data_IF_221736563814
#
_entry.id   IF_221736563814
#
_cell.length_a   1.000
_cell.length_b   1.000
_cell.length_c   1.000
_cell.angle_alpha   90.00
_cell.angle_beta   90.00
_cell.angle_gamma   90.00
#
_symmetry.space_group_name_H-M   'P 1'
#
loop_
_entity.id
_entity.type
_entity.pdbx_description
1 polymer ?
#
# COMPACT_ATOMS: atom_id res chain seq x y z
N UNK A 1 -4.96 -22.68 -2.14
CA UNK A 1 -6.16 -21.52 -2.17
C UNK A 1 -5.43 -20.20 -1.97
N UNK A 2 -5.06 -19.29 -2.74
CA UNK A 2 -4.37 -18.11 -1.92
C UNK A 2 -5.49 -17.41 -1.37
N UNK A 3 -5.42 -17.01 -0.09
CA UNK A 3 -6.03 -15.80 0.46
C UNK A 3 -6.47 -14.32 -0.54
N UNK A 4 -7.87 -14.12 -0.33
CA UNK A 4 -7.13 -12.62 -1.35
C UNK A 4 -6.57 -11.72 -0.10
N UNK A 5 -6.44 -10.84 -0.98
CA UNK A 5 -5.28 -9.55 -0.09
C UNK A 5 -6.29 -9.28 0.59
N UNK A 6 -5.93 -8.43 1.78
CA UNK A 6 -7.19 -7.73 2.89
C UNK A 6 -7.04 -5.91 1.85
N UNK A 7 -5.92 -5.89 1.20
CA UNK A 7 -5.47 -4.89 0.67
C UNK A 7 -4.55 -4.79 -0.16
N UNK A 8 -4.64 -3.74 -1.00
CA UNK A 8 -3.54 -3.47 -1.85
C UNK A 8 -2.93 -2.22 -1.65
N UNK A 9 -1.71 -1.55 -1.86
CA UNK A 9 -0.96 -0.54 -1.77
C UNK A 9 -0.37 -0.41 -3.09
N UNK A 10 -0.47 0.77 -3.64
CA UNK A 10 0.27 1.42 -4.73
C UNK A 10 0.14 2.68 -4.98
N UNK A 11 1.58 3.02 -5.56
CA UNK A 11 2.27 4.45 -5.94
C UNK A 11 1.45 4.36 -7.37
N UNK A 12 0.50 5.75 -7.52
CA UNK A 12 0.08 6.28 -8.50
C UNK A 12 0.09 7.48 -8.77
N UNK A 13 0.38 7.92 -10.36
CA UNK A 13 0.37 9.28 -11.09
C UNK A 13 -0.85 10.16 -10.63
N UNK A 14 -1.14 10.78 -9.68
CA UNK A 14 -2.44 11.94 -9.33
C UNK A 14 -2.40 12.34 -11.03
N UNK A 15 -3.99 12.04 -10.89
CA UNK A 15 -4.33 12.58 -12.59
C UNK A 15 -5.03 14.37 -12.20
N UNK A 16 -5.19 15.06 -11.20
CA UNK A 16 -5.83 16.21 -10.89
C UNK A 16 -4.46 17.39 -11.23
N UNK A 17 -5.44 18.11 -11.73
CA UNK A 17 -4.68 19.10 -12.49
C UNK A 17 -3.48 19.87 -11.35
N UNK A 18 -2.05 19.82 -12.03
CA UNK A 18 -0.86 20.32 -11.35
C UNK A 18 -1.11 21.47 -10.84
N UNK A 19 -1.57 21.89 -9.81
CA UNK A 19 -0.87 23.56 -9.11
C UNK A 19 0.38 24.01 -9.37
N UNK A 20 1.34 22.57 -9.24
CA UNK A 20 2.59 23.20 -8.82
C UNK A 20 3.52 22.45 -10.16
N UNK A 21 4.92 23.09 -10.44
CA UNK A 21 5.35 22.54 -11.63
C UNK A 21 6.05 21.04 -11.01
N UNK A 22 5.61 20.44 -10.84
CA UNK A 22 5.90 19.07 -10.03
C UNK A 22 4.68 18.32 -10.63
N UNK A 23 5.15 16.65 -10.98
CA UNK A 23 4.06 16.01 -11.04
C UNK A 23 3.41 15.11 -10.24
N UNK A 24 2.39 15.57 -9.35
CA UNK A 24 1.92 14.66 -8.39
C UNK A 24 1.49 13.45 -8.27
N UNK A 25 2.32 12.47 -7.58
CA UNK A 25 2.03 11.39 -6.84
C UNK A 25 1.12 11.17 -5.94
N UNK A 26 0.49 9.71 -5.49
CA UNK A 26 -0.29 9.31 -4.51
C UNK A 26 0.13 7.87 -4.12
N UNK A 27 0.51 7.60 -2.60
CA UNK A 27 0.22 6.39 -2.47
C UNK A 27 -1.26 5.93 -1.69
N UNK A 28 -1.93 5.01 -2.55
CA UNK A 28 -3.22 4.50 -2.17
C UNK A 28 -3.37 3.04 -1.57
N UNK A 29 -3.84 3.16 -0.88
CA UNK A 29 -4.32 1.48 -0.35
C UNK A 29 -5.71 1.51 -0.58
N UNK A 30 -5.89 0.43 -1.73
CA UNK A 30 -7.14 -0.31 -1.68
C UNK A 30 -7.78 -1.45 -1.14
N UNK A 31 -8.54 -1.27 -0.62
CA UNK A 31 -9.11 -2.51 0.64
C UNK A 31 -10.18 -3.39 -0.44
N UNK A 32 -10.87 -4.98 -0.11
CA UNK A 32 -11.37 -5.60 -0.76
C UNK A 32 -12.68 -5.07 -0.86
N UNK A 33 -13.36 -4.37 -0.26
CA UNK A 33 -14.62 -3.93 -0.54
C UNK A 33 -14.73 -3.00 -1.55
N UNK A 34 -13.80 -2.17 -2.12
CA UNK A 34 -13.71 -1.47 -3.16
C UNK A 34 -13.13 -0.06 -2.50
N UNK A 35 -13.03 0.25 -0.78
CA UNK A 35 -12.82 1.14 -0.33
C UNK A 35 -11.35 1.73 -0.46
N UNK A 36 -10.90 3.11 -0.53
CA UNK A 36 -9.47 3.28 -0.79
C UNK A 36 -9.25 4.31 0.36
N UNK A 37 -7.87 4.74 0.70
CA UNK A 37 -7.01 5.82 1.47
C UNK A 37 -5.90 6.09 0.51
N UNK A 38 -5.70 7.64 0.87
CA UNK A 38 -4.61 8.19 0.12
C UNK A 38 -3.72 8.01 1.21
N UNK A 39 -2.51 7.37 1.16
CA UNK A 39 -2.00 7.22 2.51
C UNK A 39 -0.71 8.53 2.21
N UNK A 40 -0.48 9.07 1.37
CA UNK A 40 0.35 10.24 1.23
C UNK A 40 0.29 10.81 0.16
N UNK A 41 0.81 12.38 -0.17
CA UNK A 41 0.28 12.69 -1.45
C UNK A 41 1.55 13.55 -2.09
N UNK A 42 2.19 13.54 -2.72
CA UNK A 42 3.88 15.18 -3.14
C UNK A 42 4.95 14.10 -4.45
N UNK A 43 5.36 14.44 -4.78
CA UNK A 43 6.36 14.32 -5.82
C UNK A 43 6.73 12.69 -5.50
N UNK A 44 7.14 12.22 -6.41
CA UNK A 44 7.55 10.82 -6.72
C UNK A 44 8.24 10.19 -5.50
N UNK A 45 9.45 11.00 -5.22
CA UNK A 45 10.50 10.72 -4.38
C UNK A 45 9.64 10.75 -2.54
N UNK A 46 9.27 11.39 -2.16
CA UNK A 46 8.04 11.68 -1.22
C UNK A 46 7.27 10.47 -1.14
N UNK A 47 6.53 10.09 -1.97
CA UNK A 47 5.87 9.07 -2.51
C UNK A 47 6.36 7.47 -2.29
N UNK A 48 7.77 7.81 -2.83
CA UNK A 48 8.67 6.15 -2.79
C UNK A 48 9.08 5.74 -1.55
N UNK A 49 9.30 6.83 -0.85
CA UNK A 49 9.66 6.68 0.41
C UNK A 49 8.70 6.20 1.45
N UNK A 50 7.29 7.02 1.50
CA UNK A 50 6.31 6.86 2.10
C UNK A 50 5.73 5.04 1.97
N UNK A 51 5.59 4.57 0.58
CA UNK A 51 5.59 3.13 0.34
C UNK A 51 6.18 2.49 0.99
N UNK A 52 7.59 2.81 0.73
CA UNK A 52 8.73 1.85 1.71
C UNK A 52 8.50 1.91 2.89
N UNK A 53 7.99 3.18 3.93
CA UNK A 53 8.06 2.81 5.17
C UNK A 53 6.99 2.16 5.46
N UNK A 54 5.49 2.39 4.53
CA UNK A 54 4.76 1.49 4.85
C UNK A 54 4.99 -0.17 4.97
N UNK A 55 5.26 -0.48 4.25
CA UNK A 55 5.79 -1.41 4.06
C UNK A 55 6.29 -2.28 5.53
N UNK A 56 7.85 -1.38 5.72
CA UNK A 56 8.23 -1.87 6.56
C UNK A 56 7.40 -1.88 7.89
N UNK A 57 6.80 -1.00 7.99
CA UNK A 57 5.48 -0.61 9.58
C UNK A 57 4.70 -1.99 9.13
N UNK A 58 4.69 -2.63 8.17
CA UNK A 58 3.44 -3.53 8.33
C UNK A 58 4.32 -4.94 8.41
N UNK A 59 5.46 -4.87 7.75
CA UNK A 59 6.37 -6.51 7.56
C UNK A 59 7.22 -6.53 9.02
N UNK A 60 6.95 -5.44 10.14
CA UNK A 60 7.42 -5.44 11.29
C UNK A 60 6.26 -6.25 12.33
N UNK A 61 4.89 -6.36 11.94
CA UNK A 61 3.78 -6.95 12.20
C UNK A 61 3.12 -8.92 11.61
N UNK A 62 4.49 -9.13 11.24
CA UNK A 62 4.65 -10.51 10.89
C UNK A 62 3.52 -11.84 11.56
N UNK A 63 3.15 -11.17 12.84
CA UNK A 63 1.61 -11.86 13.63
C UNK A 63 0.39 -11.88 12.91
N UNK A 64 0.42 -10.90 12.32
CA UNK A 64 -1.18 -10.06 11.87
C UNK A 64 -0.73 -10.44 10.58
N UNK A 65 0.28 -9.77 9.44
CA UNK A 65 0.43 -9.55 8.00
C UNK A 65 1.14 -10.35 7.58
N UNK A 66 1.06 -10.67 6.36
CA UNK A 66 1.68 -10.96 5.74
C UNK A 66 2.03 -10.25 4.11
N UNK A 67 3.07 -9.34 4.02
CA UNK A 67 3.35 -8.63 2.85
C UNK A 67 3.83 -8.57 2.13
N UNK A 68 3.69 -8.83 0.73
CA UNK A 68 4.50 -9.22 -0.79
C UNK A 68 4.30 -8.10 -1.88
N UNK A 69 5.72 -8.07 -2.17
CA UNK A 69 6.07 -7.12 -2.95
C UNK A 69 5.45 -7.69 -4.90
N UNK A 70 4.27 -6.69 -5.38
CA UNK A 70 4.01 -7.07 -6.97
C UNK A 70 4.78 -6.85 -7.73
N UNK A 71 5.38 -5.70 -7.59
CA UNK A 71 6.27 -5.00 -8.64
C UNK A 71 6.87 -3.67 -7.85
N UNK A 72 7.44 -2.82 -8.14
CA UNK A 72 8.35 -1.79 -7.57
C UNK A 72 8.10 -0.56 -6.71
N UNK A 73 6.25 -0.73 -7.41
CA UNK A 73 5.45 0.49 -6.65
C UNK A 73 3.93 0.17 -6.02
N UNK A 74 4.44 -1.10 -6.10
CA UNK A 74 2.78 -1.77 -5.15
C UNK A 74 3.27 -3.18 -4.80
N UNK A 75 2.16 -3.44 -3.27
CA UNK A 75 2.39 -4.50 -2.68
C UNK A 75 1.20 -4.92 -2.48
N UNK A 76 0.90 -6.34 -2.07
CA UNK A 76 -0.27 -7.34 -1.34
C UNK A 76 -0.41 -7.38 0.35
N UNK A 77 -1.37 -7.15 0.81
CA UNK A 77 -1.33 -7.53 2.46
C UNK A 77 -2.28 -8.22 2.33
N UNK A 78 -1.66 -9.67 3.16
CA UNK A 78 -2.75 -11.01 3.32
C UNK A 78 -2.59 -10.82 5.12
N UNK A 79 -3.97 -11.59 5.25
CA UNK A 79 -3.65 -11.58 6.63
C UNK A 79 -3.35 -12.77 7.53
N UNK A 80 -2.49 -12.94 8.01
CA UNK A 80 -1.89 -13.82 8.73
C UNK A 80 -2.82 -14.75 9.73
N UNK A 81 -3.87 -15.36 9.48
CA UNK A 81 -4.37 -16.44 10.16
C UNK A 81 -3.76 -17.76 10.94
N UNK A 82 -2.64 -17.02 12.04
CA UNK A 82 -2.67 -18.62 12.91
C UNK A 82 -3.83 -18.36 13.77
N UNK A 83 -4.33 -19.56 12.81
CA UNK A 83 -6.22 -20.02 13.24
C UNK A 83 -5.43 -20.30 15.17
N UNK A 84 -6.20 -19.25 15.94
CA UNK A 84 -6.46 -19.57 16.92
C UNK A 84 -7.53 -20.35 17.30
N UNK A 85 -7.39 -21.99 17.06
CA UNK A 85 -7.87 -23.02 17.64
C UNK A 85 -7.61 -23.05 18.98
N UNK A 86 -8.45 -22.45 20.10
CA UNK A 86 -8.40 -22.27 21.19
C UNK A 86 -9.44 -23.19 21.30
#
# INVERSE_FOLDING_TARGET
MHKEALFTCSMEKSHQPAASAWEPFRVIRHFIDGEMDVLSEGCYYACRSSIDGYYRYLNKQEALYTVYWINETSFEVHENRLSNCA
#
